data_IF_210798625824
#
_entry.id   IF_210798625824
#
_cell.length_a   1.000
_cell.length_b   1.000
_cell.length_c   1.000
_cell.angle_alpha   90.00
_cell.angle_beta   90.00
_cell.angle_gamma   90.00
#
_symmetry.space_group_name_H-M   'P 1'
#
loop_
_entity.id
_entity.type
_entity.pdbx_description
1 polymer ?
#
# COMPACT_ATOMS: atom_id res chain seq x y z
N UNK A 1 3.87 -9.44 -4.07
CA UNK A 1 4.26 -8.23 -2.93
C UNK A 1 3.16 -7.34 -2.60
N UNK A 2 3.24 -6.99 -1.05
CA UNK A 2 2.36 -5.99 -0.34
C UNK A 2 2.94 -5.37 0.33
N UNK A 3 2.49 -3.95 0.51
CA UNK A 3 2.88 -3.03 1.17
C UNK A 3 1.44 -2.22 2.19
N UNK A 4 1.44 -1.37 2.85
CA UNK A 4 0.82 -0.89 3.69
C UNK A 4 1.28 0.65 3.84
N UNK A 5 0.30 1.44 4.52
CA UNK A 5 1.14 2.73 5.31
C UNK A 5 -0.42 3.21 6.05
N UNK A 6 -0.31 4.17 6.67
CA UNK A 6 -1.12 5.23 7.22
C UNK A 6 -2.24 5.59 6.24
N UNK A 7 -3.43 5.78 6.35
CA UNK A 7 -4.35 6.25 4.81
C UNK A 7 -3.71 7.82 4.29
N UNK A 8 -3.34 8.58 5.59
CA UNK A 8 -3.01 9.81 5.67
C UNK A 8 -1.35 10.50 5.26
N UNK A 9 -0.87 8.59 5.21
CA UNK A 9 0.70 8.86 4.28
C UNK A 9 0.77 8.79 2.84
N UNK A 10 0.01 10.01 1.94
CA UNK A 10 0.30 10.20 0.79
C UNK A 10 1.64 10.30 -0.03
N UNK A 11 2.37 10.65 0.55
CA UNK A 11 3.83 10.56 0.14
C UNK A 11 4.71 8.73 -0.26
N UNK A 12 4.00 8.03 0.64
CA UNK A 12 4.29 6.56 0.46
C UNK A 12 3.30 5.87 -0.45
N UNK A 13 2.12 6.43 -0.29
CA UNK A 13 1.09 6.11 -1.01
C UNK A 13 1.19 6.42 -2.70
N UNK A 14 1.85 7.75 -2.89
CA UNK A 14 2.48 7.68 -3.90
C UNK A 14 3.39 6.84 -5.06
N UNK A 15 4.54 6.74 -3.96
CA UNK A 15 5.00 6.02 -4.26
C UNK A 15 4.56 4.38 -4.63
N UNK A 16 4.01 3.62 -3.36
CA UNK A 16 3.56 2.41 -4.32
C UNK A 16 2.49 2.36 -5.58
N UNK A 17 1.16 4.03 -5.97
CA UNK A 17 1.33 4.10 -7.05
C UNK A 17 1.97 4.44 -8.08
N UNK A 18 3.00 4.57 -8.25
CA UNK A 18 4.48 4.96 -9.40
C UNK A 18 5.07 3.51 -9.34
N UNK A 19 5.20 2.73 -8.40
CA UNK A 19 5.51 1.34 -8.35
C UNK A 19 4.85 0.24 -9.55
N UNK A 20 3.29 0.83 -9.75
CA UNK A 20 1.92 0.25 -10.22
C UNK A 20 1.74 -0.67 -9.04
N UNK A 21 1.74 -0.53 -8.06
CA UNK A 21 0.74 -1.53 -7.04
C UNK A 21 -0.81 -0.79 -7.12
N UNK A 22 -1.66 -1.57 -6.88
CA UNK A 22 -3.41 -1.24 -7.09
C UNK A 22 -3.57 -1.56 -5.59
N UNK A 23 -4.51 -0.45 -5.21
CA UNK A 23 -4.71 -0.62 -3.81
C UNK A 23 -5.80 -1.64 -3.54
N UNK A 24 -6.14 -1.99 -2.43
CA UNK A 24 -7.02 -3.50 -2.14
C UNK A 24 -8.12 -3.11 -0.93
N UNK A 25 -8.57 -2.08 -0.91
CA UNK A 25 -9.72 -1.78 0.20
C UNK A 25 -9.88 -3.11 0.84
N UNK A 26 -10.37 -3.60 0.27
CA UNK A 26 -11.33 -5.25 1.36
C UNK A 26 -9.99 -5.46 2.07
N UNK A 27 -8.65 -5.28 1.87
CA UNK A 27 -7.39 -5.93 2.84
C UNK A 27 -7.49 -4.38 3.78
N UNK A 28 -7.76 -3.09 4.03
CA UNK A 28 -7.98 -2.22 4.80
C UNK A 28 -7.86 -2.25 6.30
N UNK A 29 -7.11 -1.80 6.96
CA UNK A 29 -7.39 -2.29 8.36
C UNK A 29 -7.29 -1.50 9.58
N UNK A 30 -7.24 -1.65 10.66
CA UNK A 30 -6.83 -0.91 11.58
C UNK A 30 -5.43 -1.07 12.51
N UNK A 31 -4.38 -0.81 12.46
CA UNK A 31 -3.19 -1.29 13.12
C UNK A 31 -3.29 -2.07 14.58
N UNK A 32 -3.57 -3.17 14.79
CA UNK A 32 -3.07 -3.78 16.14
C UNK A 32 -2.35 -3.39 17.38
N UNK A 33 -1.01 -2.89 16.90
CA UNK A 33 0.01 -2.27 17.60
C UNK A 33 -0.20 -0.96 17.94
N UNK A 34 -1.06 0.14 17.27
CA UNK A 34 -1.37 1.51 17.36
C UNK A 34 -2.39 1.64 18.57
N UNK A 35 -1.84 2.58 19.62
CA UNK A 35 -3.34 2.70 20.86
C UNK A 35 -4.25 3.53 19.96
N UNK A 36 -5.18 4.04 21.14
CA UNK A 36 -6.35 4.42 20.34
C UNK A 36 -5.97 5.37 20.96
N UNK A 37 -5.19 6.06 21.62
CA UNK A 37 -4.55 7.66 21.89
C UNK A 37 -4.16 8.49 20.72
N UNK A 38 -3.77 7.21 19.28
CA UNK A 38 -3.12 7.94 18.42
C UNK A 38 -3.90 7.42 16.74
N UNK A 39 -5.54 7.80 16.75
CA UNK A 39 -6.24 7.28 16.04
C UNK A 39 -6.19 7.80 14.44
N UNK A 40 -5.26 8.44 14.05
CA UNK A 40 -4.79 9.37 13.17
C UNK A 40 -4.03 8.38 12.45
N UNK A 41 -2.98 7.58 13.18
CA UNK A 41 -2.26 6.56 13.04
C UNK A 41 -2.60 5.12 12.87
N UNK A 42 -3.69 5.36 12.83
CA UNK A 42 -4.29 3.58 13.00
C UNK A 42 -4.86 3.06 11.85
N UNK A 43 -5.88 4.13 11.19
CA UNK A 43 -6.23 2.96 9.79
C UNK A 43 -4.86 3.40 8.89
N UNK A 44 -4.94 2.23 8.27
CA UNK A 44 -4.02 1.57 7.10
C UNK A 44 -4.72 0.86 5.88
N UNK A 45 -3.68 1.60 4.82
CA UNK A 45 -4.41 0.91 3.39
C UNK A 45 -3.56 -0.25 2.65
N UNK A 46 -4.48 -0.61 2.42
CA UNK A 46 -3.40 -2.56 1.63
C UNK A 46 -3.03 -1.71 -0.05
N UNK A 47 -2.07 -2.13 -0.42
CA UNK A 47 -1.87 -1.93 -1.83
C UNK A 47 -0.70 -3.51 -2.53
N UNK A 48 -1.18 -3.77 -3.03
CA UNK A 48 -0.92 -5.40 -3.73
C UNK A 48 0.29 -4.59 -5.43
N UNK A 49 1.02 -5.89 -5.29
CA UNK A 49 1.35 -5.90 -7.21
C UNK A 49 1.85 -7.69 -7.28
N UNK A 50 0.56 -7.85 -8.07
CA UNK A 50 0.70 -9.79 -8.72
C UNK A 50 2.26 -9.60 -9.29
N UNK A 51 2.28 -10.69 -9.43
CA UNK A 51 4.10 -11.23 -10.05
C UNK A 51 4.00 -11.26 -11.03
N UNK A 52 2.54 -11.07 -12.37
CA UNK A 52 2.27 -10.69 -14.01
C UNK A 52 2.98 -9.48 -13.39
N UNK A 53 1.93 -8.92 -12.99
CA UNK A 53 2.05 -7.18 -13.09
C UNK A 53 3.57 -6.80 -12.84
N UNK A 54 4.70 -7.21 -11.95
CA UNK A 54 5.88 -6.71 -11.88
C UNK A 54 6.93 -7.54 -12.91
N UNK A 55 6.21 -8.27 -13.41
CA UNK A 55 6.94 -9.25 -14.67
C UNK A 55 6.74 -8.57 -15.94
N UNK A 56 5.51 -7.97 -16.10
CA UNK A 56 5.12 -7.03 -17.31
C UNK A 56 6.04 -5.86 -17.27
N UNK A 57 6.30 -4.93 -15.98
CA UNK A 57 6.71 -3.75 -15.91
C UNK A 57 8.49 -3.79 -16.00
N UNK A 58 8.96 -4.87 -15.50
CA UNK A 58 10.38 -5.25 -15.69
C UNK A 58 10.66 -5.43 -17.09
N UNK A 59 9.56 -6.15 -17.84
CA UNK A 59 9.86 -6.04 -19.62
C UNK A 59 9.87 -4.75 -20.00
N UNK A 60 8.87 -3.86 -19.83
CA UNK A 60 8.77 -2.78 -20.32
C UNK A 60 9.90 -1.91 -19.95
N UNK A 61 10.84 -1.81 -18.95
CA UNK A 61 11.67 -1.16 -18.47
C UNK A 61 13.08 -1.52 -19.31
N UNK A 62 13.25 -2.51 -19.66
CA UNK A 62 14.46 -3.01 -20.68
C UNK A 62 14.09 -2.62 -22.01
#
# INVERSE_FOLDING_TARGET
IVSFAVADNHRSIAVMKRLGMRADPGADFDHPSVPDSHPHLKRHVMYRLSREAWQARKRAAR
#
